data_IF_028299859281
#
_entry.id   IF_028299859281
#
_cell.length_a   1.000
_cell.length_b   1.000
_cell.length_c   1.000
_cell.angle_alpha   90.00
_cell.angle_beta   90.00
_cell.angle_gamma   90.00
#
_symmetry.space_group_name_H-M   'P 1'
#
loop_
_entity.id
_entity.type
_entity.pdbx_description
1 polymer ?
2 polymer ?
3 non-polymer ?
4 water ?
#
# COMPACT_ATOMS: atom_id res chain seq x y z
N UNK A 1 -1.06 -21.98 -2.63
CA UNK A 1 -1.56 -20.67 -3.00
C UNK A 1 -2.62 -20.75 -4.08
N UNK A 2 -3.62 -19.86 -4.00
CA UNK A 2 -4.74 -19.84 -4.96
C UNK A 2 -4.29 -19.48 -6.38
N UNK A 3 -4.87 -20.15 -7.37
CA UNK A 3 -4.55 -19.87 -8.76
C UNK A 3 -5.49 -18.81 -9.32
N UNK A 4 -4.97 -17.96 -10.19
CA UNK A 4 -5.76 -16.88 -10.75
C UNK A 4 -5.67 -15.63 -9.90
N UNK A 5 -6.63 -14.73 -10.05
CA UNK A 5 -6.63 -13.48 -9.30
C UNK A 5 -8.02 -12.86 -9.24
N UNK A 6 -8.18 -11.91 -8.32
CA UNK A 6 -9.40 -11.11 -8.25
C UNK A 6 -9.25 -9.92 -9.19
N UNK A 7 -10.18 -9.77 -10.12
CA UNK A 7 -10.07 -8.72 -11.14
C UNK A 7 -10.13 -7.33 -10.53
N UNK A 8 -10.73 -7.23 -9.34
CA UNK A 8 -10.78 -5.98 -8.61
C UNK A 8 -9.69 -5.89 -7.56
N UNK A 9 -8.48 -6.30 -7.92
CA UNK A 9 -7.35 -6.29 -7.00
C UNK A 9 -6.54 -5.01 -7.08
N UNK A 10 -5.80 -4.74 -6.01
CA UNK A 10 -4.82 -3.66 -5.99
C UNK A 10 -3.44 -4.25 -5.72
N UNK A 11 -2.54 -4.11 -6.68
CA UNK A 11 -1.20 -4.68 -6.55
C UNK A 11 -0.23 -3.70 -5.90
N UNK A 12 0.54 -4.20 -4.93
CA UNK A 12 1.56 -3.40 -4.28
C UNK A 12 2.63 -2.99 -5.29
N UNK A 13 3.04 -1.73 -5.24
CA UNK A 13 4.00 -1.21 -6.20
C UNK A 13 5.42 -1.68 -5.95
N UNK A 14 5.63 -2.42 -4.87
CA UNK A 14 6.96 -2.90 -4.51
C UNK A 14 7.12 -4.40 -4.74
N UNK A 15 6.22 -5.19 -4.14
CA UNK A 15 6.32 -6.64 -4.21
C UNK A 15 5.42 -7.23 -5.29
N UNK A 16 4.45 -6.44 -5.75
CA UNK A 16 3.56 -6.87 -6.81
C UNK A 16 2.50 -7.85 -6.36
N UNK A 17 2.33 -7.99 -5.05
CA UNK A 17 1.32 -8.90 -4.50
C UNK A 17 -0.02 -8.22 -4.29
N UNK A 18 -1.06 -9.02 -4.10
CA UNK A 18 -2.40 -8.50 -3.88
C UNK A 18 -2.62 -8.16 -2.41
N UNK A 19 -3.72 -7.47 -2.12
CA UNK A 19 -4.04 -7.08 -0.75
C UNK A 19 -4.57 -8.28 0.04
N UNK A 20 -4.16 -8.37 1.30
CA UNK A 20 -4.56 -9.47 2.16
C UNK A 20 -5.30 -9.00 3.40
N UNK A 21 -5.33 -9.85 4.42
CA UNK A 21 -6.08 -9.56 5.64
C UNK A 21 -5.25 -8.79 6.66
N UNK A 22 -5.87 -7.77 7.25
CA UNK A 22 -5.27 -6.98 8.32
C UNK A 22 -3.91 -6.42 7.92
N UNK A 23 -3.86 -5.77 6.76
CA UNK A 23 -2.63 -5.17 6.25
C UNK A 23 -2.76 -3.66 6.16
N UNK A 24 -1.69 -2.95 6.51
CA UNK A 24 -1.67 -1.50 6.38
C UNK A 24 -1.13 -1.09 5.02
N UNK A 25 -1.88 -0.25 4.32
CA UNK A 25 -1.49 0.21 2.99
C UNK A 25 -1.39 1.72 2.94
N UNK A 26 -0.59 2.23 2.01
CA UNK A 26 -0.46 3.66 1.81
C UNK A 26 -0.31 3.96 0.32
N UNK A 27 -0.93 5.05 -0.13
CA UNK A 27 -0.95 5.38 -1.55
C UNK A 27 -0.14 6.64 -1.84
N UNK A 28 0.64 6.60 -2.92
CA UNK A 28 1.39 7.77 -3.36
C UNK A 28 0.43 8.78 -3.99
N UNK A 29 0.57 10.05 -3.62
CA UNK A 29 -0.34 11.08 -4.11
C UNK A 29 0.00 11.58 -5.50
N UNK A 30 1.13 11.13 -6.04
CA UNK A 30 1.58 11.62 -7.34
C UNK A 30 1.33 10.62 -8.47
N UNK A 31 1.60 9.35 -8.22
CA UNK A 31 1.42 8.32 -9.24
C UNK A 31 0.26 7.40 -8.90
N UNK A 32 -0.30 7.59 -7.71
CA UNK A 32 -1.48 6.86 -7.24
C UNK A 32 -1.30 5.34 -7.20
N UNK A 33 -0.07 4.91 -6.94
CA UNK A 33 0.20 3.49 -6.70
C UNK A 33 0.04 3.17 -5.22
N UNK A 34 -0.36 1.94 -4.93
CA UNK A 34 -0.51 1.49 -3.55
C UNK A 34 0.67 0.64 -3.12
N UNK A 35 0.99 0.70 -1.83
CA UNK A 35 2.12 -0.04 -1.28
C UNK A 35 1.77 -0.64 0.08
N UNK A 36 2.29 -1.83 0.36
CA UNK A 36 2.27 -2.36 1.72
C UNK A 36 3.05 -1.43 2.62
N UNK A 37 2.56 -1.20 3.83
CA UNK A 37 3.29 -0.42 4.80
C UNK A 37 4.61 -1.09 5.15
N UNK A 38 4.58 -2.42 5.16
CA UNK A 38 5.76 -3.23 5.46
C UNK A 38 6.83 -3.12 4.37
N UNK A 39 6.38 -2.98 3.13
CA UNK A 39 7.29 -2.94 1.99
C UNK A 39 8.05 -1.62 1.89
N UNK A 40 7.37 -0.52 2.18
CA UNK A 40 8.02 0.79 2.19
C UNK A 40 8.45 1.17 3.60
N UNK A 41 8.38 0.19 4.51
CA UNK A 41 8.82 0.34 5.90
C UNK A 41 8.13 1.50 6.62
N UNK A 42 6.83 1.63 6.40
CA UNK A 42 6.06 2.69 7.04
C UNK A 42 4.94 2.12 7.90
N UNK A 43 5.00 2.41 9.20
CA UNK A 43 3.97 1.99 10.14
C UNK A 43 2.78 2.94 10.07
N UNK A 44 1.60 2.48 10.52
CA UNK A 44 0.43 3.36 10.62
C UNK A 44 0.72 4.60 11.46
N UNK A 45 1.49 4.42 12.53
CA UNK A 45 1.85 5.51 13.43
C UNK A 45 2.64 6.61 12.71
N UNK A 46 3.56 6.21 11.84
CA UNK A 46 4.36 7.16 11.09
C UNK A 46 3.53 7.86 10.02
N UNK A 47 2.65 7.09 9.37
CA UNK A 47 1.82 7.61 8.29
C UNK A 47 0.85 8.69 8.77
N UNK A 48 0.62 8.74 10.08
CA UNK A 48 -0.27 9.74 10.66
C UNK A 48 0.33 11.14 10.54
N UNK A 49 1.66 11.21 10.47
CA UNK A 49 2.34 12.49 10.36
C UNK A 49 2.69 12.80 8.90
N UNK A 50 2.35 11.89 8.00
CA UNK A 50 2.57 12.11 6.58
C UNK A 50 1.36 12.77 5.92
N UNK A 51 1.56 13.99 5.43
CA UNK A 51 0.48 14.75 4.81
C UNK A 51 0.19 14.26 3.40
N UNK A 52 1.24 14.18 2.58
CA UNK A 52 1.13 13.69 1.22
C UNK A 52 2.25 12.71 0.90
N UNK A 53 1.94 11.42 0.88
CA UNK A 53 2.96 10.42 0.62
C UNK A 53 3.43 10.44 -0.82
N UNK A 54 4.75 10.44 -0.99
CA UNK A 54 5.38 10.42 -2.30
C UNK A 54 6.32 9.23 -2.40
N UNK A 55 5.94 8.24 -3.20
CA UNK A 55 6.68 6.99 -3.33
C UNK A 55 8.12 7.23 -3.79
N UNK A 56 9.04 6.30 -3.46
CA UNK A 56 10.46 6.40 -3.82
C UNK A 56 10.71 6.72 -5.29
N UNK A 57 9.87 6.20 -6.18
CA UNK A 57 10.02 6.44 -7.61
C UNK A 57 9.73 7.90 -7.96
N UNK A 58 8.73 8.48 -7.30
CA UNK A 58 8.36 9.87 -7.54
C UNK A 58 9.25 10.82 -6.76
N UNK A 59 10.13 10.27 -5.93
CA UNK A 59 11.02 11.07 -5.10
C UNK A 59 12.40 11.20 -5.72
N UNK A 60 12.47 11.11 -7.05
CA UNK A 60 13.73 11.26 -7.76
C UNK A 60 13.63 12.33 -8.85
N UNK B 1 -1.96 11.42 4.81
CA UNK B 1 -1.70 10.61 3.62
C UNK B 1 -2.87 9.69 3.32
N UNK B 2 -3.02 9.31 2.06
CA UNK B 2 -4.07 8.38 1.67
C UNK B 2 -3.69 6.96 2.07
N UNK B 3 -4.19 6.53 3.22
CA UNK B 3 -3.88 5.20 3.74
C UNK B 3 -5.12 4.34 3.86
N UNK B 4 -4.92 3.06 4.18
CA UNK B 4 -6.01 2.15 4.41
C UNK B 4 -5.57 0.88 5.15
N UNK B 5 -6.44 0.46 6.07
CA UNK B 5 -6.23 -0.77 6.81
C UNK B 5 -7.29 -1.79 6.41
N UNK B 6 -6.86 -2.96 5.96
CA UNK B 6 -7.79 -3.99 5.52
C UNK B 6 -8.39 -4.73 6.71
N UNK B 7 -9.54 -5.36 6.49
CA UNK B 7 -10.24 -6.07 7.56
C UNK B 7 -9.62 -7.43 7.84
N UNK B 8 -10.02 -8.03 8.96
CA UNK B 8 -9.59 -9.37 9.31
C UNK B 8 -10.48 -10.40 8.62
N UNK B 9 -10.22 -11.68 8.86
CA UNK B 9 -10.97 -12.75 8.22
C UNK B 9 -12.23 -13.10 9.00
X LIG C 1 4.19 -5.12 -0.87
X LIG D 1 4.56 7.61 -6.85
#
# INVERSE_FOLDING_TARGET
>A
GPLGSDHGETLCGACGDSDGADEFWICCDLCEKWFHGKCVKITPARAEHIKQYKCPSCSN
>B
ARTKQTARK
>C hetero
1 ZN ZN
>D hetero
1 ZN ZN
#
